data_IF_891355095817
#
_entry.id   IF_891355095817
#
_cell.length_a   1.000
_cell.length_b   1.000
_cell.length_c   1.000
_cell.angle_alpha   90.00
_cell.angle_beta   90.00
_cell.angle_gamma   90.00
#
_symmetry.space_group_name_H-M   'P 1'
#
loop_
_entity.id
_entity.type
_entity.pdbx_description
1 polymer ?
#
# COMPACT_ATOMS: atom_id res chain seq x y z
N UNK A 1 20.61 -16.55 28.94
CA UNK A 1 19.13 -17.45 29.24
C UNK A 1 19.16 -18.26 28.64
N UNK A 2 19.40 -20.01 28.59
CA UNK A 2 19.23 -20.49 27.42
C UNK A 2 17.62 -21.02 27.35
N UNK A 3 16.97 -20.94 25.38
CA UNK A 3 16.28 -21.49 25.00
C UNK A 3 15.90 -22.68 25.28
N UNK A 4 16.50 -23.49 26.22
CA UNK A 4 16.09 -24.93 27.34
C UNK A 4 15.07 -24.63 27.99
N UNK A 5 15.03 -23.62 28.71
CA UNK A 5 14.20 -23.51 29.81
C UNK A 5 12.65 -23.24 29.76
N UNK A 6 12.44 -22.70 28.26
CA UNK A 6 11.27 -22.48 27.94
C UNK A 6 10.59 -23.82 27.16
N UNK A 7 11.78 -24.97 27.02
CA UNK A 7 11.08 -26.06 26.40
C UNK A 7 10.90 -26.84 27.68
N UNK A 8 11.98 -26.84 28.91
CA UNK A 8 11.19 -27.81 29.89
C UNK A 8 9.79 -27.54 30.58
N UNK A 9 9.66 -25.99 30.05
CA UNK A 9 7.86 -26.03 31.32
C UNK A 9 6.95 -26.35 30.57
N UNK A 10 7.34 -27.10 28.64
CA UNK A 10 6.10 -27.37 27.98
C UNK A 10 6.38 -29.23 28.31
N UNK A 11 7.20 -29.64 28.35
CA UNK A 11 7.29 -30.85 28.37
C UNK A 11 6.85 -31.94 29.33
N UNK A 12 6.56 -31.53 31.20
CA UNK A 12 6.76 -31.94 32.23
C UNK A 12 4.75 -31.58 32.14
N UNK A 13 3.90 -31.58 31.97
CA UNK A 13 2.76 -31.22 32.57
C UNK A 13 1.27 -31.08 31.96
N UNK A 14 1.69 -31.88 30.72
CA UNK A 14 0.05 -32.03 30.17
C UNK A 14 -0.25 -33.51 29.40
N UNK A 15 -1.97 -33.40 29.68
CA UNK A 15 -1.99 -34.74 29.22
C UNK A 15 -3.00 -35.19 28.00
N UNK A 16 -3.55 -36.42 27.74
CA UNK A 16 -3.65 -36.52 26.56
C UNK A 16 -4.81 -35.91 25.05
N UNK A 17 -4.91 -34.67 25.90
CA UNK A 17 -5.44 -33.68 25.19
C UNK A 17 -4.58 -33.08 24.38
N UNK A 18 -3.34 -32.97 24.81
CA UNK A 18 -2.57 -31.74 23.85
C UNK A 18 -1.77 -32.21 23.18
N UNK A 19 -2.06 -33.84 22.83
CA UNK A 19 -0.62 -34.27 21.79
C UNK A 19 -2.26 -33.99 20.43
N UNK A 20 -3.68 -34.31 20.48
CA UNK A 20 -4.71 -33.56 19.60
C UNK A 20 -4.07 -32.32 19.18
N UNK A 21 -4.03 -31.28 20.20
CA UNK A 21 -3.63 -30.08 19.43
C UNK A 21 -2.64 -30.00 19.00
N UNK A 22 -1.57 -30.47 19.12
CA UNK A 22 0.20 -30.17 18.54
C UNK A 22 -0.43 -31.03 17.07
N UNK A 23 -0.98 -32.25 16.88
CA UNK A 23 -1.35 -32.51 15.55
C UNK A 23 -2.39 -31.77 14.58
N UNK A 24 -3.28 -30.68 15.21
CA UNK A 24 -3.80 -29.92 14.42
C UNK A 24 -2.85 -28.83 14.08
N UNK A 25 -1.85 -28.30 14.95
CA UNK A 25 -1.31 -26.93 14.52
C UNK A 25 -0.37 -27.30 13.72
N UNK A 26 0.92 -28.93 13.41
CA UNK A 26 1.49 -29.20 12.51
C UNK A 26 0.81 -28.96 11.02
N UNK A 27 -0.94 -29.88 11.36
CA UNK A 27 -1.27 -29.93 10.28
C UNK A 27 -1.74 -28.32 9.47
N UNK A 28 -2.25 -27.32 9.94
CA UNK A 28 -2.45 -26.14 9.98
C UNK A 28 -0.68 -25.86 9.33
N UNK A 29 -0.12 -25.44 9.70
CA UNK A 29 1.22 -24.91 9.42
C UNK A 29 0.89 -25.85 7.99
N UNK A 30 1.81 -27.18 7.59
CA UNK A 30 1.80 -27.70 6.63
C UNK A 30 0.58 -27.16 5.54
N UNK A 31 -0.48 -27.13 5.89
CA UNK A 31 -1.78 -26.62 4.71
C UNK A 31 -1.85 -25.41 4.35
N UNK A 32 -0.97 -24.32 5.55
CA UNK A 32 -0.59 -22.99 5.40
C UNK A 32 0.75 -22.92 4.46
N UNK A 33 1.68 -23.76 4.41
CA UNK A 33 2.93 -23.76 3.89
C UNK A 33 2.32 -23.95 1.86
N UNK A 34 1.48 -25.01 1.92
CA UNK A 34 1.06 -25.33 0.48
C UNK A 34 0.50 -24.54 -0.04
N UNK A 35 -0.78 -23.95 0.57
CA UNK A 35 -0.97 -22.29 -0.07
C UNK A 35 -0.08 -21.73 -0.23
N UNK A 36 0.94 -21.12 0.29
CA UNK A 36 1.94 -20.42 0.15
C UNK A 36 2.74 -20.21 -1.64
N UNK A 37 3.13 -22.03 -1.70
CA UNK A 37 3.32 -22.78 -2.51
C UNK A 37 2.33 -22.73 -3.91
N UNK A 38 1.15 -22.92 -3.67
CA UNK A 38 0.63 -22.85 -4.83
C UNK A 38 0.20 -21.57 -5.82
N UNK A 39 0.60 -20.50 -5.56
CA UNK A 39 0.47 -19.32 -5.90
C UNK A 39 2.02 -18.94 -6.70
N UNK A 40 1.77 -19.63 -7.61
CA UNK A 40 2.76 -19.81 -8.27
C UNK A 40 2.67 -18.17 -9.52
N UNK A 41 3.40 -17.11 -9.16
CA UNK A 41 3.10 -15.92 -9.59
C UNK A 41 3.64 -15.67 -10.89
N UNK A 42 3.09 -15.63 -12.00
CA UNK A 42 4.15 -15.69 -13.86
C UNK A 42 5.18 -15.01 -13.05
N UNK A 43 6.59 -15.18 -13.07
CA UNK A 43 7.80 -14.23 -13.39
C UNK A 43 7.76 -13.10 -14.76
N UNK A 44 8.58 -12.30 -14.63
CA UNK A 44 8.94 -11.37 -15.89
C UNK A 44 8.57 -11.69 -17.10
N UNK A 45 7.46 -11.58 -17.95
CA UNK A 45 7.61 -11.77 -19.36
C UNK A 45 8.44 -11.46 -20.06
N UNK A 46 9.41 -12.19 -20.44
CA UNK A 46 10.47 -11.71 -22.00
C UNK A 46 9.80 -10.73 -22.69
N UNK A 47 10.51 -9.88 -23.04
CA UNK A 47 9.86 -8.92 -24.08
C UNK A 47 9.09 -7.64 -23.28
N UNK A 48 8.89 -8.54 -22.38
CA UNK A 48 7.68 -6.58 -21.77
C UNK A 48 8.69 -5.24 -21.49
N UNK A 49 8.48 -4.35 -22.35
CA UNK A 49 9.34 -3.30 -21.86
C UNK A 49 8.63 -2.68 -20.70
N UNK A 50 9.26 -1.97 -19.66
CA UNK A 50 9.05 -1.09 -19.08
C UNK A 50 8.55 0.65 -19.49
N UNK A 51 7.44 1.42 -19.16
CA UNK A 51 7.32 2.32 -19.59
C UNK A 51 7.36 3.40 -17.84
N UNK A 52 7.95 4.37 -18.21
CA UNK A 52 8.66 5.19 -16.90
C UNK A 52 7.21 6.19 -16.90
N UNK A 53 6.06 5.85 -16.07
CA UNK A 53 4.79 6.45 -16.17
C UNK A 53 4.68 7.82 -14.79
N UNK A 54 6.03 8.31 -14.52
CA UNK A 54 6.56 9.53 -14.14
C UNK A 54 5.65 9.13 -12.60
N UNK A 55 5.94 7.99 -11.87
CA UNK A 55 5.55 8.29 -10.55
C UNK A 55 5.64 9.04 -9.76
N UNK A 56 6.82 9.70 -9.63
CA UNK A 56 7.45 11.10 -8.70
C UNK A 56 6.63 12.17 -9.02
N UNK A 57 6.37 12.51 -10.19
CA UNK A 57 5.88 13.81 -10.71
C UNK A 57 4.32 13.56 -10.57
N UNK A 58 3.82 12.43 -10.70
CA UNK A 58 2.26 12.68 -10.32
C UNK A 58 2.06 12.23 -8.64
N UNK A 59 2.99 12.30 -7.51
CA UNK A 59 2.84 12.41 -6.57
C UNK A 59 2.52 14.04 -6.38
N UNK A 60 3.85 14.81 -6.87
CA UNK A 60 4.18 16.17 -6.97
C UNK A 60 2.83 16.79 -7.20
N UNK A 61 2.39 16.21 -8.06
CA UNK A 61 1.04 17.01 -8.96
C UNK A 61 0.16 17.00 -7.49
N UNK A 62 -0.33 15.11 -7.64
CA UNK A 62 -1.51 15.50 -6.62
C UNK A 62 -1.41 16.38 -5.21
N UNK A 63 0.66 16.05 -4.90
CA UNK A 63 0.41 16.45 -3.33
C UNK A 63 0.20 18.28 -3.62
N UNK A 64 0.42 18.80 -4.86
CA UNK A 64 0.66 20.64 -4.96
C UNK A 64 -0.37 20.63 -5.13
N UNK A 65 -1.19 19.98 -5.42
CA UNK A 65 -2.90 20.37 -5.77
C UNK A 65 -3.92 20.18 -4.80
N UNK A 66 -3.50 19.50 -3.83
CA UNK A 66 -4.72 19.37 -2.59
C UNK A 66 -4.06 19.33 -1.51
N UNK A 67 -2.60 18.80 -1.70
CA UNK A 67 -2.56 19.21 -0.12
C UNK A 67 -1.04 19.73 0.49
N UNK A 68 -0.69 20.77 -0.76
CA UNK A 68 0.19 22.26 -0.37
C UNK A 68 -0.57 22.80 0.95
N UNK A 69 0.40 23.76 1.28
CA UNK A 69 -0.38 25.39 1.68
C UNK A 69 0.66 26.08 1.44
N UNK A 70 -0.68 27.19 0.64
CA UNK A 70 -1.84 26.96 0.50
C UNK A 70 -1.87 25.61 -0.60
N UNK A 71 -2.81 24.98 -1.00
CA UNK A 71 -2.85 24.15 -1.84
C UNK A 71 -3.54 24.76 -3.78
N UNK A 72 -3.38 24.41 -4.37
CA UNK A 72 -3.76 25.33 -5.63
C UNK A 72 -5.31 25.08 -5.70
N UNK A 73 -6.53 23.97 -5.47
CA UNK A 73 -7.54 23.69 -5.19
C UNK A 73 -8.19 23.91 -4.11
N UNK A 74 -9.31 25.20 -3.90
CA UNK A 74 -9.67 25.22 -2.53
C UNK A 74 -10.28 23.94 -2.39
N UNK A 75 -10.59 23.65 -0.80
CA UNK A 75 -11.75 22.72 -0.07
C UNK A 75 -12.38 21.90 -0.72
N UNK A 76 -13.46 22.96 -1.37
CA UNK A 76 -14.66 22.43 -2.69
C UNK A 76 -14.33 21.49 -3.25
N UNK A 77 -12.85 21.81 -4.02
CA UNK A 77 -12.76 20.45 -5.03
C UNK A 77 -12.18 19.19 -4.74
N UNK A 78 -11.97 19.38 -3.51
CA UNK A 78 -11.35 18.47 -2.59
C UNK A 78 -12.31 17.66 -2.28
N UNK A 79 -13.20 18.19 -1.47
CA UNK A 79 -14.67 17.06 -1.20
C UNK A 79 -15.58 16.47 -2.67
N UNK A 80 -15.44 17.40 -3.50
CA UNK A 80 -15.87 16.74 -4.75
C UNK A 80 -14.96 15.77 -5.52
N UNK A 81 -13.99 15.72 -5.66
CA UNK A 81 -13.18 14.83 -5.79
C UNK A 81 -12.77 13.35 -4.83
N UNK A 82 -12.74 13.73 -3.97
CA UNK A 82 -12.31 12.61 -2.56
C UNK A 82 -13.87 12.16 -1.76
N UNK A 83 -14.93 13.03 -1.91
CA UNK A 83 -16.17 13.04 -0.96
C UNK A 83 -16.05 12.54 0.25
N UNK A 84 -14.78 13.42 0.60
CA UNK A 84 -14.38 13.45 2.07
C UNK A 84 -13.52 14.53 2.42
N UNK A 85 -13.63 15.08 3.82
CA UNK A 85 -12.54 16.42 3.76
C UNK A 85 -11.21 15.73 3.80
N UNK A 86 -10.37 16.85 4.10
CA UNK A 86 -8.90 16.56 4.20
C UNK A 86 -8.19 15.59 5.18
N UNK A 87 -8.53 16.28 6.50
CA UNK A 87 -8.15 16.06 7.67
C UNK A 87 -8.34 14.33 7.79
N UNK A 88 -9.66 14.22 6.82
CA UNK A 88 -10.42 12.39 7.30
C UNK A 88 -9.53 11.96 6.44
N UNK A 89 -9.17 11.89 5.13
CA UNK A 89 -8.22 11.59 3.97
C UNK A 89 -6.96 11.00 5.12
N UNK A 90 -6.18 12.29 5.30
CA UNK A 90 -4.69 12.10 6.11
C UNK A 90 -4.95 10.85 6.98
N UNK A 91 -6.13 10.56 7.95
CA UNK A 91 -6.27 10.07 8.84
C UNK A 91 -6.30 8.67 8.15
N UNK A 92 -7.26 8.31 7.29
CA UNK A 92 -7.21 7.08 6.83
C UNK A 92 -6.23 6.65 5.66
N UNK A 93 -5.33 7.37 5.30
CA UNK A 93 -4.17 6.95 4.65
C UNK A 93 -3.55 6.61 5.72
N UNK A 94 -2.60 7.28 7.24
CA UNK A 94 -2.17 6.95 7.95
C UNK A 94 -2.36 5.80 8.59
N UNK A 95 -4.09 5.25 8.70
CA UNK A 95 -4.51 3.78 9.12
C UNK A 95 -4.19 2.90 8.27
N UNK A 96 -4.26 3.15 7.00
CA UNK A 96 -4.17 2.32 6.08
C UNK A 96 -2.91 1.90 5.88
N UNK A 97 -1.53 2.80 5.67
CA UNK A 97 -0.42 2.32 5.94
C UNK A 97 0.35 1.83 6.95
N UNK A 98 -0.52 1.89 7.91
CA UNK A 98 -0.22 1.20 9.20
C UNK A 98 -0.73 -0.26 8.74
N UNK A 99 -1.82 -0.33 8.51
CA UNK A 99 -2.60 -1.88 8.70
C UNK A 99 -2.26 -2.62 7.00
N UNK A 100 -1.78 -2.09 6.08
CA UNK A 100 -1.48 -2.53 4.72
C UNK A 100 -0.02 -2.02 4.07
N UNK A 101 1.07 -2.95 4.35
CA UNK A 101 2.31 -2.80 3.71
C UNK A 101 2.48 -2.40 2.19
N UNK A 102 1.03 -2.92 1.61
CA UNK A 102 1.06 -2.64 -0.01
C UNK A 102 0.67 -1.02 -0.58
N UNK A 103 -0.16 -0.18 0.53
CA UNK A 103 -0.03 1.04 0.55
C UNK A 103 1.90 2.02 0.69
N UNK A 104 2.26 1.51 1.64
CA UNK A 104 3.92 2.23 2.21
C UNK A 104 3.96 2.23 0.65
N UNK A 105 5.16 3.60 -0.03
CA UNK A 105 5.49 3.51 -0.77
C UNK A 105 7.17 3.18 -0.81
N UNK A 106 7.79 1.91 -1.18
CA UNK A 106 8.87 0.97 -1.05
C UNK A 106 9.68 1.42 -2.27
N UNK A 107 11.08 1.25 -2.33
CA UNK A 107 11.85 0.80 -3.37
C UNK A 107 12.03 -0.30 -4.57
N UNK A 108 11.64 -0.08 -5.75
CA UNK A 108 11.39 -1.61 -6.34
C UNK A 108 12.92 -2.08 -6.25
N UNK A 109 13.69 -3.56 -6.93
CA UNK A 109 15.07 -3.86 -6.99
C UNK A 109 15.40 -3.04 -7.72
N UNK A 110 15.14 -2.53 -8.82
CA UNK A 110 15.85 -1.55 -9.59
C UNK A 110 15.55 0.06 -8.66
N UNK A 111 15.79 0.07 -7.28
CA UNK A 111 15.96 1.44 -6.66
C UNK A 111 15.01 2.33 -6.92
N UNK A 112 14.49 2.13 -7.77
CA UNK A 112 12.91 3.40 -8.14
C UNK A 112 11.82 3.53 -7.30
N UNK A 113 11.51 4.43 -6.80
CA UNK A 113 10.33 4.45 -6.11
C UNK A 113 8.80 3.97 -6.85
N UNK A 114 8.28 3.16 -5.83
CA UNK A 114 6.95 2.63 -6.84
C UNK A 114 5.58 3.98 -6.10
N UNK A 115 4.61 3.72 -6.48
CA UNK A 115 3.41 3.90 -6.34
C UNK A 115 3.18 4.53 -4.56
N UNK A 116 3.25 5.88 -4.50
CA UNK A 116 2.92 6.33 -3.68
C UNK A 116 1.48 5.93 -2.58
N UNK A 117 0.66 5.79 -1.48
CA UNK A 117 0.07 5.66 -0.53
C UNK A 117 -1.47 6.79 -1.29
N UNK A 118 -0.72 7.83 -1.51
CA UNK A 118 -1.57 8.89 -1.88
C UNK A 118 -2.10 8.77 -3.30
N UNK A 119 -0.83 8.21 -4.36
CA UNK A 119 -1.67 7.73 -5.78
C UNK A 119 -2.60 6.57 -5.70
N UNK A 120 -2.10 5.80 -4.99
CA UNK A 120 -3.02 4.75 -4.92
C UNK A 120 -4.59 4.99 -4.25
N UNK A 121 -4.36 5.58 -2.91
CA UNK A 121 -6.33 5.85 -2.83
C UNK A 121 -6.40 6.57 -3.46
N UNK A 122 -5.97 7.82 -4.11
CA UNK A 122 -6.70 8.50 -5.23
C UNK A 122 -7.08 7.83 -6.43
N UNK A 123 -6.42 6.64 -6.83
CA UNK A 123 -7.22 5.99 -8.05
C UNK A 123 -8.18 4.94 -7.49
N UNK A 124 -8.08 4.60 -6.43
CA UNK A 124 -8.87 3.39 -5.56
C UNK A 124 -10.61 4.64 -5.55
N UNK A 125 -10.40 5.85 -5.05
CA UNK A 125 -11.29 6.90 -4.48
C UNK A 125 -12.12 7.03 -5.65
N UNK A 126 -10.88 8.07 -6.79
CA UNK A 126 -11.83 8.95 -7.28
C UNK A 126 -12.22 8.02 -8.86
N UNK A 127 -13.51 8.09 -8.98
CA UNK A 127 -14.35 7.41 -10.06
C UNK A 127 -14.24 8.87 -11.06
N UNK A 128 -13.47 8.68 -12.34
CA UNK A 128 -13.53 9.62 -13.51
C UNK A 128 -12.13 10.61 -13.30
N UNK A 129 -11.59 11.17 -13.95
CA UNK A 129 -10.77 11.90 -14.00
C UNK A 129 -11.51 12.85 -14.11
N UNK A 130 -10.83 14.34 -13.33
CA UNK A 130 -11.56 15.55 -13.94
C UNK A 130 -10.64 16.06 -14.90
N UNK A 131 -11.92 16.74 -16.13
CA UNK A 131 -10.98 17.25 -17.51
C UNK A 131 -10.35 18.21 -16.67
N UNK A 132 -10.21 19.28 -15.71
CA UNK A 132 -10.13 20.55 -15.79
C UNK A 132 -8.61 20.73 -15.56
N UNK A 133 -7.55 19.71 -15.35
CA UNK A 133 -6.76 19.47 -14.49
C UNK A 133 -5.37 19.88 -15.94
N UNK A 134 -6.01 19.81 -16.94
CA UNK A 134 -4.68 20.53 -18.44
C UNK A 134 -4.86 21.78 -18.36
N UNK A 135 -5.59 22.93 -17.96
CA UNK A 135 -6.05 23.90 -18.63
C UNK A 135 -5.09 25.21 -17.37
N UNK A 136 -4.05 25.10 -17.12
CA UNK A 136 -3.93 26.43 -15.61
C UNK A 136 -1.98 26.47 -15.53
N UNK A 137 -1.69 25.84 -16.61
CA UNK A 137 0.08 26.38 -16.60
C UNK A 137 0.40 26.64 -18.25
N UNK A 138 1.13 28.13 -18.29
CA UNK A 138 1.43 28.51 -19.48
C UNK A 138 0.97 28.93 -20.87
N UNK A 139 0.57 30.04 -20.56
CA UNK A 139 0.58 31.66 -21.11
C UNK A 139 1.89 32.11 -20.90
N UNK A 140 2.40 32.59 -22.42
CA UNK A 140 3.54 33.21 -22.12
C UNK A 140 2.56 34.67 -22.49
N UNK A 141 3.13 35.22 -21.54
CA UNK A 141 2.73 36.55 -21.83
C UNK A 141 3.89 37.05 -22.52
N UNK A 142 4.25 37.70 -24.09
CA UNK A 142 5.24 38.42 -24.67
C UNK A 142 4.08 39.83 -25.28
N UNK A 143 4.67 40.81 -25.08
CA UNK A 143 4.15 41.98 -25.89
C UNK A 143 4.36 42.43 -27.19
#
# INVERSE_FOLDING_TARGET
>A
MSRNTLLNFLLLDSDDDDLEILTVIAMEEERLKSEREVVRHRGSVQGRRYIDCGTILGHERIFRDYFAEPPVYPPKYFRRRFRMIRSLFLRIQAAVEAHDPYFVQTRYVAGKLGLSSLQKMTAAICRHPNPDLEGSLSAPMMK
#
